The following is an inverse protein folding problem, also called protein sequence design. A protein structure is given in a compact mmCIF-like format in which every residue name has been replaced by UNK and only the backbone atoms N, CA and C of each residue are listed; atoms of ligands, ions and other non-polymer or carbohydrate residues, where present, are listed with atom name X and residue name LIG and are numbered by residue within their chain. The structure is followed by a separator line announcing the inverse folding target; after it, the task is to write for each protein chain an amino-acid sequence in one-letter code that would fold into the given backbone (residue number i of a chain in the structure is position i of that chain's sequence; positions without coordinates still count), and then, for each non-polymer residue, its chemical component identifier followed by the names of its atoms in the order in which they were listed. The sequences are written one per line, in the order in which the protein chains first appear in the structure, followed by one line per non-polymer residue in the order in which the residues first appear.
data_IF_847595837644
#
_entry.id   IF_847595837644
#
_cell.length_a   1.000
_cell.length_b   1.000
_cell.length_c   1.000
_cell.angle_alpha   90.00
_cell.angle_beta   90.00
_cell.angle_gamma   90.00
#
_symmetry.space_group_name_H-M   'P 1'
#
loop_
_entity.id
_entity.type
_entity.pdbx_description
1 polymer ?
#
# COMPACT_ATOMS: atom_id res chain seq x y z
N UNK A 1 70.30 2.91 28.72
CA UNK A 1 69.11 3.72 28.91
C UNK A 1 68.14 3.58 27.90
N UNK A 2 67.10 3.12 28.13
CA UNK A 2 66.02 2.54 26.97
C UNK A 2 65.16 4.28 26.78
N UNK A 3 65.01 4.10 25.29
CA UNK A 3 64.05 5.07 25.13
C UNK A 3 62.87 4.63 24.06
N UNK A 4 61.59 4.68 24.75
CA UNK A 4 60.25 4.01 24.45
C UNK A 4 60.20 3.94 23.09
N UNK A 5 60.10 2.99 22.43
CA UNK A 5 59.36 3.13 20.84
C UNK A 5 57.47 2.33 21.15
N UNK A 6 56.76 3.51 21.12
CA UNK A 6 55.61 3.43 20.90
C UNK A 6 55.10 4.55 20.77
N UNK A 7 55.48 4.76 19.06
CA UNK A 7 54.32 5.60 18.21
C UNK A 7 53.28 5.07 18.14
N UNK A 8 52.32 5.34 18.96
CA UNK A 8 51.00 4.77 18.64
C UNK A 8 50.27 5.53 17.34
N UNK A 9 50.12 5.45 16.38
CA UNK A 9 49.77 6.00 15.09
C UNK A 9 48.54 6.01 15.38
N UNK A 10 47.54 7.08 15.81
CA UNK A 10 46.35 7.18 16.24
C UNK A 10 45.49 7.61 14.97
N UNK A 11 44.90 6.09 14.49
CA UNK A 11 44.04 6.46 13.50
C UNK A 11 42.76 6.71 13.55
N UNK A 12 41.84 8.20 12.81
CA UNK A 12 40.73 8.75 13.01
C UNK A 12 40.11 7.74 12.77
N UNK A 13 39.15 6.72 13.54
CA UNK A 13 38.34 6.11 13.41
C UNK A 13 36.83 6.74 12.40
N UNK A 14 36.91 6.81 11.31
CA UNK A 14 36.10 7.97 10.52
C UNK A 14 34.52 6.25 11.13
N UNK A 15 33.51 6.70 11.58
CA UNK A 15 32.45 6.28 12.23
C UNK A 15 31.67 6.70 11.02
N UNK A 16 30.91 5.54 9.95
CA UNK A 16 30.01 5.72 9.49
C UNK A 16 28.70 6.59 9.78
N UNK A 17 29.05 8.37 8.99
CA UNK A 17 27.21 8.56 9.62
C UNK A 17 26.53 7.92 9.36
N UNK A 18 25.60 7.55 10.04
CA UNK A 18 24.48 6.50 9.83
C UNK A 18 23.14 7.60 9.70
N UNK A 19 22.64 7.49 8.35
CA UNK A 19 21.80 8.25 7.09
C UNK A 19 20.66 7.73 7.93
N UNK A 20 19.74 8.51 9.12
CA UNK A 20 18.25 7.68 8.89
C UNK A 20 17.92 8.02 7.87
N UNK A 21 16.73 7.39 7.01
CA UNK A 21 15.21 7.91 6.21
C UNK A 21 14.92 7.65 7.47
N UNK A 22 13.90 8.86 8.35
CA UNK A 22 12.92 8.84 8.76
C UNK A 22 11.53 8.55 7.85
N UNK A 23 10.11 7.92 8.52
CA UNK A 23 9.40 7.07 7.74
C UNK A 23 8.30 8.07 6.86
N UNK A 24 8.82 9.88 7.26
CA UNK A 24 8.36 10.49 5.93
C UNK A 24 9.06 10.67 4.96
N UNK A 25 10.66 10.42 4.37
CA UNK A 25 10.87 9.93 3.40
C UNK A 25 10.72 8.91 2.36
N UNK A 26 10.32 8.00 3.00
CA UNK A 26 9.89 6.92 2.90
C UNK A 26 8.25 6.95 1.66
N UNK A 27 7.54 7.66 2.76
CA UNK A 27 6.40 8.43 2.00
C UNK A 27 6.53 9.11 1.01
N UNK A 28 7.32 10.11 0.76
CA UNK A 28 7.53 10.87 -0.20
C UNK A 28 7.84 10.31 -1.28
N UNK A 29 8.65 9.33 -0.97
CA UNK A 29 9.61 8.80 -2.51
C UNK A 29 8.53 7.38 -2.79
N UNK A 30 7.61 6.58 -2.34
CA UNK A 30 6.15 6.01 -2.73
C UNK A 30 5.21 6.76 -3.54
N UNK A 31 5.03 8.31 -3.08
CA UNK A 31 3.55 8.60 -3.57
C UNK A 31 4.15 9.38 -4.88
N UNK A 32 5.56 9.69 -5.05
CA UNK A 32 6.24 10.08 -6.46
C UNK A 32 6.66 9.17 -7.63
N UNK A 33 6.86 7.76 -7.52
CA UNK A 33 7.12 6.37 -7.67
C UNK A 33 5.44 6.28 -8.59
N UNK A 34 4.15 6.47 -7.53
CA UNK A 34 3.31 6.49 -7.90
C UNK A 34 2.88 7.44 -9.30
N UNK A 35 3.18 8.87 -9.16
CA UNK A 35 2.61 9.70 -9.93
C UNK A 35 3.52 9.62 -11.09
N UNK A 36 4.88 9.03 -10.59
CA UNK A 36 5.17 8.91 -12.30
C UNK A 36 5.08 7.65 -13.09
N UNK A 37 4.97 6.70 -12.08
CA UNK A 37 4.39 5.68 -12.91
C UNK A 37 2.78 5.92 -14.08
N UNK A 38 1.97 6.54 -13.11
CA UNK A 38 0.55 7.09 -13.84
C UNK A 38 0.71 8.07 -14.94
N UNK A 39 1.68 8.95 -14.63
CA UNK A 39 2.58 10.17 -15.82
C UNK A 39 2.54 9.51 -17.18
N UNK A 40 3.89 7.78 -17.02
CA UNK A 40 4.63 7.24 -17.99
C UNK A 40 3.68 6.40 -18.53
N UNK A 41 2.37 5.76 -18.17
CA UNK A 41 1.47 4.97 -18.41
C UNK A 41 0.50 6.22 -19.10
N UNK A 42 0.31 6.92 -18.69
CA UNK A 42 -0.95 8.07 -19.19
C UNK A 42 -0.02 8.44 -20.74
N UNK A 43 0.95 9.30 -20.59
CA UNK A 43 1.97 9.55 -21.82
C UNK A 43 1.95 7.74 -22.96
N UNK A 44 2.22 7.30 -22.36
CA UNK A 44 2.59 6.37 -23.12
C UNK A 44 1.49 5.58 -23.76
N UNK A 45 -0.15 5.61 -23.16
CA UNK A 45 -1.08 5.12 -23.38
C UNK A 45 -2.25 6.16 -24.75
N UNK A 46 -1.46 7.24 -24.79
CA UNK A 46 -2.41 8.02 -25.38
C UNK A 46 -2.60 8.05 -27.11
N UNK A 47 -1.22 7.15 -27.44
CA UNK A 47 -1.26 6.90 -28.93
C UNK A 47 -0.72 5.33 -29.34
N UNK A 48 -1.48 4.76 -28.17
CA UNK A 48 -1.45 3.36 -28.78
C UNK A 48 -2.84 2.68 -27.91
N UNK A 49 -3.64 1.77 -28.94
CA UNK A 49 -4.38 1.04 -28.59
C UNK A 49 -4.44 -0.27 -28.41
N UNK A 50 -3.33 -0.31 -26.87
CA UNK A 50 -3.36 -1.92 -26.39
C UNK A 50 -3.99 -2.41 -25.50
N UNK A 51 -3.77 -3.61 -25.58
CA UNK A 51 -4.25 -4.61 -24.46
C UNK A 51 -4.47 -4.30 -23.33
N UNK A 52 -4.91 -4.53 -22.22
CA UNK A 52 -5.21 -4.18 -20.28
C UNK A 52 -3.68 -5.51 -20.55
N UNK A 53 -3.53 -6.90 -21.04
CA UNK A 53 -2.35 -7.24 -20.38
C UNK A 53 -0.79 -6.55 -20.80
N UNK A 54 -1.20 -5.71 -22.04
CA UNK A 54 -0.01 -5.35 -22.35
C UNK A 54 0.64 -4.10 -21.14
N UNK A 55 -0.49 -3.03 -21.18
CA UNK A 55 -0.07 -2.24 -20.44
C UNK A 55 0.14 -2.63 -18.66
N UNK A 56 -0.38 -3.91 -18.22
CA UNK A 56 0.27 -4.18 -16.88
C UNK A 56 1.65 -4.48 -17.02
N UNK A 57 2.45 -5.21 -18.06
CA UNK A 57 3.48 -5.57 -18.54
C UNK A 57 4.53 -4.23 -17.83
N UNK A 58 4.22 -3.16 -19.13
CA UNK A 58 4.69 -2.00 -19.31
C UNK A 58 4.76 -1.20 -17.73
N UNK A 59 3.43 -1.38 -17.22
CA UNK A 59 3.72 -0.64 -15.26
C UNK A 59 4.34 -1.66 -14.75
N UNK A 60 4.28 -2.68 -14.66
CA UNK A 60 5.36 -3.35 -13.60
C UNK A 60 6.75 -3.29 -14.12
N UNK A 61 7.22 -2.97 -15.30
CA UNK A 61 8.42 -2.58 -15.79
C UNK A 61 8.86 -1.29 -15.13
N UNK A 62 7.99 -0.87 -15.51
CA UNK A 62 8.68 0.94 -14.90
C UNK A 62 8.55 0.95 -13.23
N UNK A 63 7.66 -0.06 -12.94
CA UNK A 63 7.27 -0.53 -11.21
C UNK A 63 8.92 -0.97 -10.49
N UNK A 64 9.24 -1.58 -11.39
CA UNK A 64 10.82 -2.55 -11.82
C UNK A 64 11.37 -1.90 -11.77
N UNK A 65 12.18 -1.26 -12.50
CA UNK A 65 13.43 -0.16 -12.73
C UNK A 65 13.57 0.92 -11.20
N UNK A 66 12.20 1.48 -11.00
CA UNK A 66 12.02 2.30 -10.18
C UNK A 66 12.44 1.87 -8.65
N UNK A 67 12.27 0.29 -8.61
CA UNK A 67 12.33 0.01 -7.35
C UNK A 67 13.58 -0.67 -7.39
N UNK A 68 14.13 -1.24 -8.37
CA UNK A 68 15.60 -1.07 -8.37
C UNK A 68 16.53 -0.18 -8.31
N UNK A 69 16.38 0.33 -8.88
CA UNK A 69 17.34 2.48 -8.47
C UNK A 69 16.90 2.60 -7.05
N UNK A 70 15.81 2.39 -6.81
CA UNK A 70 15.63 2.58 -4.78
C UNK A 70 16.30 2.11 -4.42
N UNK A 71 16.19 0.53 -4.49
CA UNK A 71 16.88 -0.59 -3.34
C UNK A 71 18.80 -0.37 -3.84
N UNK A 72 18.85 -0.02 -4.95
CA UNK A 72 20.55 -0.27 -5.14
C UNK A 72 20.98 1.31 -4.55
N UNK A 73 20.43 2.21 -4.49
CA UNK A 73 20.51 3.48 -3.52
C UNK A 73 20.44 3.60 -2.68
N UNK A 74 19.43 2.86 -1.76
CA UNK A 74 19.58 2.32 -0.36
C UNK A 74 19.96 1.61 0.25
N UNK A 75 20.54 0.41 -0.12
CA UNK A 75 21.55 -0.19 0.21
C UNK A 75 22.76 0.62 -0.02
N UNK A 76 23.17 0.97 -1.27
CA UNK A 76 24.89 1.59 -1.16
C UNK A 76 25.38 2.72 0.18
N UNK A 77 23.82 3.50 -0.10
CA UNK A 77 24.21 4.42 1.48
C UNK A 77 24.10 3.96 2.71
N UNK A 78 23.84 2.47 2.94
CA UNK A 78 23.69 1.69 4.73
C UNK A 78 22.69 2.81 4.88
N UNK A 79 21.15 2.52 4.39
CA UNK A 79 20.19 3.45 4.98
C UNK A 79 19.38 2.06 5.83
N UNK A 80 19.45 2.36 7.28
CA UNK A 80 18.48 1.62 8.05
C UNK A 80 17.44 2.15 8.84
N UNK A 81 16.39 1.38 8.30
CA UNK A 81 15.00 2.23 8.36
C UNK A 81 14.87 1.85 10.67
N UNK A 82 14.81 3.06 10.68
CA UNK A 82 14.43 3.42 12.49
C UNK A 82 12.96 3.18 12.43
N UNK A 83 12.58 2.29 13.68
CA UNK A 83 11.42 2.48 13.85
C UNK A 83 10.99 3.76 15.07
N UNK A 84 10.61 4.17 14.43
CA UNK A 84 9.72 5.52 15.02
C UNK A 84 8.27 5.21 15.56
N UNK A 85 8.07 4.06 15.90
CA UNK A 85 6.51 3.90 16.12
C UNK A 85 6.14 4.50 18.03
N UNK A 86 5.49 5.12 17.98
CA UNK A 86 4.94 6.11 19.33
C UNK A 86 4.14 4.15 19.49
N UNK A 87 4.32 4.19 20.63
CA UNK A 87 4.08 2.94 21.78
C UNK A 87 2.53 3.44 21.93
N UNK A 88 1.29 2.75 20.92
CA UNK A 88 -0.09 3.49 21.37
C UNK A 88 -0.56 2.58 22.79
N UNK A 89 -0.21 3.29 23.84
CA UNK A 89 -0.47 3.25 24.93
C UNK A 89 -2.11 3.43 24.98
N UNK A 90 -2.79 2.76 25.35
CA UNK A 90 -4.27 3.13 25.87
C UNK A 90 -5.28 3.62 25.08
N UNK A 91 -6.04 2.50 24.31
CA UNK A 91 -7.23 2.32 23.58
C UNK A 91 -7.80 1.21 24.27
N UNK A 92 -8.40 1.18 25.06
CA UNK A 92 -9.91 0.25 25.55
C UNK A 92 -10.74 0.67 24.79
N UNK A 93 -10.88 -0.21 23.64
CA UNK A 93 -12.02 -0.50 22.79
C UNK A 93 -13.27 -0.60 23.34
N UNK A 94 -12.87 -2.08 24.37
CA UNK A 94 -13.54 -2.97 24.90
C UNK A 94 -15.08 -2.21 25.64
N UNK A 95 -14.80 -1.48 26.11
CA UNK A 95 -15.96 -0.10 26.91
C UNK A 95 -17.16 0.32 25.90
N UNK A 96 -16.84 0.97 24.99
CA UNK A 96 -17.54 1.92 24.33
C UNK A 96 -18.45 1.17 23.54
N UNK A 97 -18.00 -0.17 23.55
CA UNK A 97 -19.36 -0.91 22.47
C UNK A 97 -20.43 -1.78 22.71
N UNK A 98 -19.99 -1.81 24.40
CA UNK A 98 -21.14 -2.12 24.84
C UNK A 98 -22.36 -2.04 25.38
N UNK A 99 -22.54 -0.33 25.66
CA UNK A 99 -22.91 0.68 26.05
C UNK A 99 -24.20 1.50 24.69
N UNK A 100 -23.92 1.26 23.43
CA UNK A 100 -24.70 1.25 22.46
C UNK A 100 -26.30 0.54 21.91
N UNK A 101 -25.48 -0.84 22.18
CA UNK A 101 -26.56 -2.16 21.94
C UNK A 101 -27.88 -2.32 22.72
N UNK A 102 -28.83 -1.39 22.81
CA UNK A 102 -29.81 -1.28 24.05
C UNK A 102 -31.20 -0.93 23.45
N UNK A 103 -31.92 -1.93 22.88
CA UNK A 103 -33.23 -1.74 22.52
C UNK A 103 -33.52 -0.84 21.27
N UNK A 104 -34.23 -1.06 20.21
CA UNK A 104 -34.76 -1.03 19.22
C UNK A 104 -36.35 -2.27 18.74
N UNK A 105 -36.97 -2.33 19.58
CA UNK A 105 -38.22 -2.40 19.38
C UNK A 105 -38.79 -2.65 17.75
N UNK A 106 -39.12 -3.61 16.86
CA UNK A 106 -39.38 -3.36 15.21
C UNK A 106 -41.09 -3.50 15.24
N UNK A 107 -42.06 -2.47 15.84
CA UNK A 107 -43.42 -2.55 15.39
C UNK A 107 -43.76 -3.48 13.82
N UNK A 108 -44.66 -4.40 14.27
CA UNK A 108 -44.97 -5.19 13.14
C UNK A 108 -46.01 -4.64 13.03
N UNK A 109 -46.42 -3.52 11.94
CA UNK A 109 -47.32 -3.32 11.23
C UNK A 109 -47.89 -3.43 10.12
N UNK A 110 -47.90 -4.82 9.86
CA UNK A 110 -48.37 -5.24 8.49
C UNK A 110 -49.82 -4.99 8.17
N UNK A 111 -50.46 -3.84 7.41
CA UNK A 111 -51.63 -2.94 7.26
C UNK A 111 -51.62 -3.66 5.98
N UNK A 112 -52.68 -4.52 6.11
CA UNK A 112 -53.53 -4.80 4.96
C UNK A 112 -54.29 -3.80 4.21
N UNK A 113 -53.71 -3.68 2.73
CA UNK A 113 -54.13 -2.78 1.52
C UNK A 113 -54.62 -3.35 0.58
N UNK A 114 -56.02 -3.91 0.85
CA UNK A 114 -56.96 -4.53 -0.45
C UNK A 114 -56.81 -3.39 -1.49
N UNK A 115 -56.16 -3.95 -2.40
CA UNK A 115 -56.11 -2.47 -3.61
C UNK A 115 -57.39 -3.23 -4.74
N UNK A 116 -58.39 -2.21 -4.94
CA UNK A 116 -59.16 -1.92 -5.78
C UNK A 116 -59.75 -0.36 -6.57
N UNK A 117 -59.07 0.29 -7.07
CA UNK A 117 -59.28 1.43 -7.76
C UNK A 117 -57.65 2.63 -7.35
N UNK A 118 -58.44 3.75 -8.13
CA UNK A 118 -57.14 5.03 -8.09
C UNK A 118 -56.41 4.87 -6.50
N UNK A 119 -56.45 4.50 -5.50
CA UNK A 119 -55.94 4.82 -4.53
C UNK A 119 -54.72 3.87 -4.55
N UNK A 120 -55.03 2.66 -5.14
CA UNK A 120 -53.39 1.84 -5.94
C UNK A 120 -52.48 2.51 -6.37
N UNK A 121 -52.69 3.47 -7.44
CA UNK A 121 -52.06 3.82 -8.23
C UNK A 121 -51.16 5.36 -7.01
N UNK A 122 -52.14 5.97 -6.73
CA UNK A 122 -51.40 6.82 -5.28
C UNK A 122 -50.09 6.40 -4.33
N UNK A 123 -50.97 5.00 -3.91
CA UNK A 123 -49.75 4.41 -3.50
C UNK A 123 -48.65 3.75 -3.66
N UNK A 124 -49.03 3.80 -5.23
CA UNK A 124 -47.85 2.93 -6.02
C UNK A 124 -46.42 3.79 -6.28
N UNK A 125 -47.11 5.67 -6.39
CA UNK A 125 -46.19 6.57 -6.47
C UNK A 125 -45.53 6.90 -5.05
N UNK A 126 -45.96 6.39 -4.19
CA UNK A 126 -45.10 6.68 -2.84
C UNK A 126 -44.24 5.84 -2.39
N UNK A 127 -44.90 4.63 -3.04
CA UNK A 127 -43.93 3.11 -2.83
C UNK A 127 -42.54 3.58 -3.49
N UNK A 128 -42.84 3.66 -4.76
CA UNK A 128 -41.46 4.38 -5.62
C UNK A 128 -40.52 5.33 -5.46
N UNK A 129 -41.01 6.07 -4.80
CA UNK A 129 -40.10 7.54 -3.88
C UNK A 129 -39.55 6.70 -2.56
N UNK A 130 -40.74 6.05 -2.13
CA UNK A 130 -40.00 5.13 -0.88
C UNK A 130 -38.80 4.43 -0.98
N UNK A 131 -38.74 3.30 -2.29
CA UNK A 131 -38.39 2.49 -2.90
C UNK A 131 -36.67 2.87 -3.57
N UNK A 132 -36.94 4.30 -4.09
CA UNK A 132 -35.94 5.03 -4.39
C UNK A 132 -34.65 5.70 -3.40
N UNK A 133 -35.08 6.10 -2.69
CA UNK A 133 -34.57 6.87 -1.14
C UNK A 133 -34.04 5.91 -0.45
N UNK A 134 -34.54 3.87 -0.75
CA UNK A 134 -33.78 3.03 0.01
C UNK A 134 -32.88 2.75 -0.89
N UNK A 135 -32.96 2.89 -1.92
CA UNK A 135 -31.66 2.23 -3.01
C UNK A 135 -30.48 3.28 -3.20
N UNK A 136 -31.12 4.14 -3.05
CA UNK A 136 -29.84 5.57 -3.07
C UNK A 136 -29.11 5.12 -1.80
N UNK A 137 -30.22 5.32 -0.80
CA UNK A 137 -29.27 4.84 0.49
C UNK A 137 -28.21 3.66 0.43
N UNK A 138 -28.68 2.74 0.02
CA UNK A 138 -28.14 1.00 -0.23
C UNK A 138 -26.75 1.41 -1.51
N UNK A 139 -26.63 2.13 -2.17
CA UNK A 139 -25.73 2.97 -2.52
C UNK A 139 -24.59 3.96 -1.96
N UNK A 140 -25.38 4.46 -1.37
CA UNK A 140 -24.11 5.15 -0.59
C UNK A 140 -23.57 4.31 0.71
N UNK A 141 -23.76 3.71 0.87
CA UNK A 141 -23.37 2.04 1.75
C UNK A 141 -22.68 1.55 1.00
N UNK A 142 -22.64 0.95 0.03
CA UNK A 142 -22.33 0.19 -1.07
C UNK A 142 -20.69 0.83 -1.82
N UNK A 143 -21.29 2.08 -1.76
CA UNK A 143 -19.81 3.42 -2.17
C UNK A 143 -18.60 3.51 -0.83
N UNK A 144 -19.34 3.23 0.17
CA UNK A 144 -18.48 3.59 1.57
C UNK A 144 -17.77 2.24 1.88
N UNK A 145 -18.38 0.86 1.51
CA UNK A 145 -18.00 -0.33 1.46
C UNK A 145 -16.71 -0.08 0.56
N UNK A 146 -16.80 0.31 -0.75
CA UNK A 146 -15.65 -0.20 -1.97
C UNK A 146 -15.06 1.08 -0.98
N UNK A 147 -15.12 2.07 -1.40
CA UNK A 147 -13.55 3.40 -0.43
C UNK A 147 -13.07 2.47 0.60
N UNK A 148 -13.55 2.38 1.53
CA UNK A 148 -13.23 1.24 2.49
C UNK A 148 -11.89 0.49 2.30
N UNK A 149 -12.96 -0.38 1.52
CA UNK A 149 -12.22 -1.63 1.07
C UNK A 149 -10.42 -1.98 0.64
N UNK A 150 -10.58 -0.63 -0.49
CA UNK A 150 -9.39 0.18 -1.24
C UNK A 150 -8.09 0.58 -0.05
N UNK A 151 -9.15 1.51 0.41
CA UNK A 151 -8.30 2.29 1.41
C UNK A 151 -7.40 1.02 2.28
N UNK A 152 -8.33 -0.53 3.20
CA UNK A 152 -7.54 -1.40 3.60
C UNK A 152 -6.67 -2.32 3.03
N UNK A 153 -6.79 -2.51 1.27
CA UNK A 153 -5.91 -3.00 0.75
C UNK A 153 -5.01 -2.57 0.27
N UNK A 154 -4.77 -0.96 0.46
CA UNK A 154 -3.47 0.28 0.40
C UNK A 154 -2.48 0.18 1.88
N UNK A 155 -3.62 0.21 3.17
CA UNK A 155 -2.89 -0.37 4.27
C UNK A 155 -1.95 -1.50 4.24
N UNK A 156 -2.75 -2.50 4.14
CA UNK A 156 -2.08 -3.74 3.70
C UNK A 156 -0.82 -3.82 2.78
N UNK A 157 -0.62 -3.60 1.96
CA UNK A 157 -0.01 -3.08 1.08
C UNK A 157 1.10 -2.44 1.15
N UNK A 158 0.80 -1.32 2.29
CA UNK A 158 1.95 -0.26 2.41
C UNK A 158 2.70 -1.14 3.62
N UNK A 159 2.14 -1.83 4.55
CA UNK A 159 2.27 -2.72 5.72
C UNK A 159 3.56 -3.79 4.79
N UNK A 160 3.24 -4.56 4.40
CA UNK A 160 3.74 -5.75 3.53
C UNK A 160 5.02 -4.73 2.78
N UNK A 161 4.85 -3.70 1.81
CA UNK A 161 6.11 -3.15 1.26
C UNK A 161 7.06 -2.53 2.61
N UNK A 162 6.81 -1.92 3.77
CA UNK A 162 7.75 -1.02 4.65
C UNK A 162 8.80 -2.39 5.09
N UNK A 163 7.55 -3.76 5.55
CA UNK A 163 8.47 -4.81 5.75
C UNK A 163 9.01 -5.61 5.57
N UNK A 164 8.98 -5.46 4.03
CA UNK A 164 9.82 -5.78 2.56
C UNK A 164 11.20 -5.11 2.48
N UNK A 165 10.89 -3.50 2.74
CA UNK A 165 12.08 -2.50 2.70
C UNK A 165 12.90 -3.03 3.66
N UNK A 166 12.17 -3.43 4.95
CA UNK A 166 13.41 -2.80 5.94
C UNK A 166 14.03 -4.61 5.90
N UNK A 167 13.58 -5.47 5.70
CA UNK A 167 14.00 -6.91 5.11
C UNK A 167 15.75 -6.49 3.67
N UNK A 168 14.64 -5.74 3.42
CA UNK A 168 16.04 -5.47 2.13
C UNK A 168 17.90 -5.15 2.61
N UNK A 169 16.79 -3.65 3.67
CA UNK A 169 18.06 -2.89 4.18
C UNK A 169 18.86 -3.22 5.37
N UNK A 170 17.98 -4.73 6.12
CA UNK A 170 19.25 -5.03 6.96
C UNK A 170 20.64 -5.73 6.63
N UNK A 171 19.85 -5.80 5.37
CA UNK A 171 21.59 -6.14 4.45
C UNK A 171 22.58 -5.14 4.15
N UNK A 172 21.75 -4.41 4.24
CA UNK A 172 22.43 -2.76 4.05
C UNK A 172 24.24 -2.58 5.10
N UNK A 173 23.73 -3.54 6.29
CA UNK A 173 24.99 -3.16 7.02
C UNK A 173 26.42 -3.55 6.35
N UNK A 174 26.17 -5.10 6.11
CA UNK A 174 27.41 -6.05 5.38
C UNK A 174 27.37 -5.02 3.58
N UNK A 175 26.38 -4.21 2.96
CA UNK A 175 26.91 -3.80 1.82
C UNK A 175 27.24 -2.21 1.23
N UNK A 176 27.36 -1.23 2.54
CA UNK A 176 28.71 -0.55 2.78
C UNK A 176 29.20 -0.05 1.65
N UNK A 177 29.13 0.86 0.66
CA UNK A 177 30.22 1.28 -0.01
C UNK A 177 30.69 0.26 -0.86
N UNK A 178 29.80 -0.69 -1.03
CA UNK A 178 30.39 -2.28 -2.06
C UNK A 178 29.23 -1.86 -3.10
N UNK A 179 29.47 -1.11 -4.22
CA UNK A 179 28.65 -1.44 -5.50
C UNK A 179 28.32 -2.73 -5.91
N UNK A 180 28.96 -3.25 -6.03
CA UNK A 180 28.65 -4.85 -7.16
C UNK A 180 28.04 -5.23 -6.11
N UNK A 181 27.91 -5.44 -4.98
CA UNK A 181 27.11 -6.30 -3.77
C UNK A 181 25.78 -5.46 -3.74
N UNK A 182 25.74 -4.28 -3.79
CA UNK A 182 24.73 -3.81 -3.41
C UNK A 182 23.64 -3.95 -4.86
N UNK A 183 23.85 -3.75 -5.94
CA UNK A 183 23.61 -4.59 -7.39
C UNK A 183 22.81 -5.85 -6.81
N UNK A 184 23.83 -6.73 -6.93
CA UNK A 184 23.10 -8.17 -7.10
C UNK A 184 22.20 -7.96 -6.30
N UNK A 185 22.40 -7.63 -5.00
CA UNK A 185 21.38 -7.52 -3.63
C UNK A 185 19.60 -7.04 -4.41
N UNK A 186 20.23 -5.78 -4.78
CA UNK A 186 18.51 -4.87 -5.37
C UNK A 186 18.52 -5.90 -6.72
N UNK A 187 19.03 -6.64 -7.43
CA UNK A 187 18.17 -7.35 -8.17
C UNK A 187 17.76 -8.55 -7.29
N UNK A 188 18.24 -9.56 -6.97
CA UNK A 188 17.26 -10.43 -6.12
C UNK A 188 16.34 -9.93 -5.71
N UNK A 189 16.07 -9.07 -4.71
CA UNK A 189 15.04 -8.71 -4.26
C UNK A 189 14.14 -8.01 -5.34
N UNK A 190 14.37 -7.31 -6.48
CA UNK A 190 13.57 -6.99 -7.09
C UNK A 190 12.79 -7.68 -7.81
N UNK A 191 13.54 -9.03 -8.23
CA UNK A 191 12.81 -10.09 -9.38
C UNK A 191 12.22 -10.88 -8.26
N UNK A 192 12.20 -11.07 -6.82
CA UNK A 192 11.95 -11.91 -5.73
C UNK A 192 10.19 -11.13 -5.52
N UNK A 193 10.62 -9.39 -5.89
CA UNK A 193 9.56 -8.73 -5.90
C UNK A 193 7.97 -8.59 -6.80
N UNK A 194 8.81 -9.20 -8.00
CA UNK A 194 7.85 -8.97 -9.24
C UNK A 194 7.77 -9.59 -9.56
N UNK A 195 8.42 -10.93 -10.01
CA UNK A 195 9.01 -11.82 -10.57
C UNK A 195 7.57 -12.97 -10.19
N UNK A 196 7.35 -12.81 -8.98
CA UNK A 196 5.83 -13.33 -8.60
C UNK A 196 4.31 -12.87 -9.53
N UNK A 197 4.04 -11.67 -9.70
CA UNK A 197 3.04 -10.76 -10.38
C UNK A 197 3.79 -11.16 -12.15
N UNK A 198 4.84 -11.27 -12.68
CA UNK A 198 4.86 -11.43 -14.03
C UNK A 198 4.77 -13.24 -13.86
N UNK A 199 4.77 -14.61 -13.44
CA UNK A 199 4.29 -15.68 -13.42
C UNK A 199 2.91 -15.72 -13.03
N UNK A 200 2.04 -15.26 -12.17
CA UNK A 200 0.39 -14.90 -11.92
C UNK A 200 0.11 -14.58 -13.39
N UNK A 201 0.78 -13.71 -13.87
CA UNK A 201 -0.20 -13.28 -15.28
C UNK A 201 0.20 -13.80 -16.36
N UNK A 202 1.84 -14.65 -16.17
CA UNK A 202 1.99 -15.90 -17.72
C UNK A 202 1.13 -16.73 -17.35
N UNK A 203 0.96 -17.32 -16.16
CA UNK A 203 -0.09 -18.60 -15.55
C UNK A 203 -1.49 -18.18 -16.06
N UNK A 204 -2.49 -16.95 -16.07
CA UNK A 204 -3.39 -16.71 -16.22
C UNK A 204 -3.30 -16.30 -18.25
N UNK A 205 -2.05 -16.32 -18.49
CA UNK A 205 -2.47 -16.71 -20.15
C UNK A 205 -2.40 -18.00 -20.54
N UNK A 206 -2.12 -18.97 -19.64
CA UNK A 206 -1.67 -20.46 -20.06
C UNK A 206 -2.82 -21.04 -19.90
N UNK A 207 -3.89 -20.34 -18.64
CA UNK A 207 -4.47 -21.33 -18.29
C UNK A 207 -5.96 -20.74 -19.16
N UNK A 208 -5.58 -19.64 -19.81
CA UNK A 208 -6.76 -19.09 -21.02
C UNK A 208 -6.96 -20.02 -22.27
#
# INVERSE_FOLDING_TARGET
MIINSESKINIPTIKPTKTYLQGKSVFVVSLMVIVITALTVYFSGVHYNRSITTNFYISLGIIAVALFVFLSYGLYKGIEIEDDYPTLKGFDFKKSIKEKFSSGDFVSGAGDVSGDGISGIIFSLVLWIVFSIVLTFLLIVLQTVVWFSILLILAMLYWVFFRAMRLVFSKGAETIRNVQKSIIYAFVYTTLYIGWLFGIVYLTTLFK
#
